data_IF_567263066863
#
_entry.id   IF_567263066863
#
_cell.length_a   1.000
_cell.length_b   1.000
_cell.length_c   1.000
_cell.angle_alpha   90.00
_cell.angle_beta   90.00
_cell.angle_gamma   90.00
#
_symmetry.space_group_name_H-M   'P 1'
#
loop_
_entity.id
_entity.type
_entity.pdbx_description
1 polymer ?
#
# COMPACT_ATOMS: atom_id res chain seq x y z
N UNK A 1 -3.64 8.59 -15.26
CA UNK A 1 -4.41 8.65 -16.71
C UNK A 1 -5.28 10.41 -16.22
N UNK A 2 -5.36 11.01 -17.02
CA UNK A 2 -5.75 12.14 -17.27
C UNK A 2 -7.00 12.18 -18.14
N UNK A 3 -7.70 11.26 -18.79
CA UNK A 3 -8.79 11.16 -19.06
C UNK A 3 -9.91 11.41 -17.47
N UNK A 4 -11.30 11.91 -17.92
CA UNK A 4 -12.41 11.70 -17.17
C UNK A 4 -12.88 10.15 -16.69
N UNK A 5 -13.06 10.69 -15.30
CA UNK A 5 -13.70 9.03 -14.76
C UNK A 5 -15.21 9.10 -15.40
N UNK A 6 -15.34 7.55 -15.53
CA UNK A 6 -16.57 7.20 -15.96
C UNK A 6 -17.64 7.12 -15.08
N UNK A 7 -17.42 6.69 -13.95
CA UNK A 7 -18.38 6.96 -12.19
C UNK A 7 -17.57 7.68 -11.08
N UNK A 8 -18.34 8.10 -10.43
CA UNK A 8 -17.70 8.22 -8.67
C UNK A 8 -18.52 7.83 -8.18
N UNK A 9 -18.03 7.03 -7.45
CA UNK A 9 -18.73 6.56 -5.54
C UNK A 9 -18.55 7.21 -4.22
N UNK A 10 -19.47 7.49 -3.28
CA UNK A 10 -18.98 8.36 -2.42
C UNK A 10 -19.27 7.30 -1.15
N UNK A 11 -18.71 7.25 -0.19
CA UNK A 11 -18.41 6.37 0.92
C UNK A 11 -17.94 7.45 2.34
N UNK A 12 -18.31 6.83 3.69
CA UNK A 12 -17.65 7.65 4.68
C UNK A 12 -16.97 6.50 5.08
N UNK A 13 -15.60 6.50 6.15
CA UNK A 13 -14.51 5.14 6.47
C UNK A 13 -15.87 4.67 7.46
N UNK A 14 -15.59 3.26 7.15
CA UNK A 14 -16.24 2.74 8.33
C UNK A 14 -15.03 1.91 9.36
N UNK A 15 -15.70 2.19 10.08
CA UNK A 15 -14.39 1.57 11.60
C UNK A 15 -14.44 -0.19 11.32
N UNK A 16 -13.73 -0.92 11.33
CA UNK A 16 -13.55 -2.16 10.72
C UNK A 16 -13.25 -2.57 12.44
N UNK A 17 -13.96 -3.54 13.25
CA UNK A 17 -13.19 -3.78 14.29
C UNK A 17 -12.37 -5.59 14.05
N UNK A 18 -11.31 -5.77 14.93
CA UNK A 18 -10.75 -7.39 15.09
C UNK A 18 -11.96 -8.09 15.46
N UNK A 19 -11.19 -9.49 15.81
CA UNK A 19 -12.10 -10.49 15.82
C UNK A 19 -12.90 -10.49 17.28
N UNK A 20 -11.73 -9.83 18.60
CA UNK A 20 -12.63 -9.33 19.82
C UNK A 20 -13.44 -8.37 19.81
N UNK A 21 -13.86 -7.40 18.79
CA UNK A 21 -14.47 -6.52 18.60
C UNK A 21 -13.67 -4.72 18.92
N UNK A 22 -12.60 -4.88 19.05
CA UNK A 22 -11.75 -3.75 19.64
C UNK A 22 -11.61 -3.45 17.93
N UNK A 23 -10.90 -1.78 18.35
CA UNK A 23 -11.13 -0.81 16.95
C UNK A 23 -9.66 -0.05 17.44
N UNK A 24 -9.19 0.10 16.08
CA UNK A 24 -7.76 1.07 16.71
C UNK A 24 -8.22 2.65 16.72
N UNK A 25 -7.89 2.88 17.72
CA UNK A 25 -7.81 4.67 18.22
C UNK A 25 -8.08 5.57 17.02
N UNK A 26 -6.81 5.10 16.50
CA UNK A 26 -6.28 6.12 14.90
C UNK A 26 -7.90 6.36 14.15
N UNK A 27 -8.08 4.84 13.70
CA UNK A 27 -9.64 4.75 13.17
C UNK A 27 -10.75 5.17 13.41
N UNK A 28 -11.13 5.16 15.11
CA UNK A 28 -11.86 5.57 15.51
C UNK A 28 -12.03 7.23 15.90
N UNK A 29 -10.99 7.74 15.87
CA UNK A 29 -11.14 8.88 15.58
C UNK A 29 -11.29 10.02 14.38
N UNK A 30 -10.61 9.16 12.97
CA UNK A 30 -10.78 9.41 11.84
C UNK A 30 -12.69 9.21 11.18
N UNK A 31 -12.37 8.34 12.05
CA UNK A 31 -14.12 8.06 11.52
C UNK A 31 -15.28 9.65 12.49
N UNK A 32 -14.79 9.99 13.47
CA UNK A 32 -15.40 10.99 14.06
C UNK A 32 -15.28 12.14 13.52
N UNK A 33 -14.28 12.03 12.59
CA UNK A 33 -13.99 13.51 11.88
C UNK A 33 -15.21 13.30 10.57
N UNK A 34 -15.84 12.49 10.42
CA UNK A 34 -17.55 12.44 9.13
C UNK A 34 -16.79 12.78 7.83
N UNK A 35 -15.62 12.52 7.45
CA UNK A 35 -15.22 12.85 6.16
C UNK A 35 -15.95 12.11 5.31
N UNK A 36 -16.51 12.83 4.09
CA UNK A 36 -16.45 11.93 2.97
C UNK A 36 -15.41 11.91 1.92
N UNK A 37 -15.45 10.38 1.07
CA UNK A 37 -14.76 9.47 0.33
C UNK A 37 -15.10 9.71 -0.89
N UNK A 38 -14.67 10.55 -1.84
CA UNK A 38 -15.10 10.54 -3.65
C UNK A 38 -14.25 9.51 -4.37
N UNK A 39 -14.52 8.30 -4.92
CA UNK A 39 -13.80 7.35 -5.52
C UNK A 39 -14.32 7.87 -6.65
N UNK A 40 -13.27 8.18 -8.16
CA UNK A 40 -13.60 8.27 -9.01
C UNK A 40 -12.96 7.26 -9.77
N UNK A 41 -14.14 6.06 -10.36
CA UNK A 41 -14.05 5.13 -11.02
C UNK A 41 -13.78 5.05 -12.49
N UNK A 42 -13.03 4.12 -13.18
CA UNK A 42 -12.55 3.27 -14.99
C UNK A 42 -13.21 2.29 -14.99
N UNK A 43 -14.03 1.97 -15.51
CA UNK A 43 -14.96 0.90 -16.23
C UNK A 43 -13.72 -0.44 -17.00
N UNK A 44 -12.38 0.01 -17.74
CA UNK A 44 -11.15 -0.59 -17.71
C UNK A 44 -10.18 -1.06 -16.86
N UNK A 45 -10.27 -0.29 -15.41
CA UNK A 45 -9.55 -0.62 -14.35
C UNK A 45 -9.81 -0.48 -12.88
N UNK A 46 -11.19 -0.41 -12.79
CA UNK A 46 -11.94 -0.23 -11.64
C UNK A 46 -12.79 -1.73 -11.85
N UNK A 47 -12.91 -2.60 -10.72
CA UNK A 47 -13.81 -3.44 -10.74
C UNK A 47 -14.82 -3.85 -9.21
N UNK A 48 -15.28 -4.53 -9.09
CA UNK A 48 -15.67 -4.61 -7.53
C UNK A 48 -14.78 -4.69 -5.94
N UNK A 49 -13.63 -5.33 -6.99
CA UNK A 49 -12.25 -5.13 -5.79
C UNK A 49 -11.82 -3.87 -5.62
N UNK A 50 -11.87 -3.43 -6.17
CA UNK A 50 -11.47 -1.98 -6.16
C UNK A 50 -12.43 -0.89 -5.58
N UNK A 51 -13.81 -1.35 -5.50
CA UNK A 51 -14.82 -0.61 -4.58
C UNK A 51 -14.98 -1.26 -3.71
N UNK A 52 -13.91 -2.41 -3.10
CA UNK A 52 -14.82 -3.33 -2.08
C UNK A 52 -15.87 -3.89 -1.87
N UNK A 53 -16.21 -4.20 -2.71
CA UNK A 53 -17.50 -4.76 -2.84
C UNK A 53 -17.37 -6.66 -3.12
N UNK A 54 -15.91 -6.55 -2.66
CA UNK A 54 -15.82 -8.66 -3.42
C UNK A 54 -14.10 -8.54 -2.49
N UNK A 55 -14.29 -9.46 -1.86
CA UNK A 55 -12.88 -10.00 -1.49
C UNK A 55 -11.40 -9.45 -2.58
N UNK A 56 -10.23 -9.22 -1.83
CA UNK A 56 -9.00 -9.72 -2.85
C UNK A 56 -8.80 -10.47 -3.35
N UNK A 57 -8.19 -10.89 -4.59
CA UNK A 57 -7.58 -12.43 -5.26
C UNK A 57 -6.53 -12.57 -4.11
N UNK A 58 -5.73 -13.88 -4.80
CA UNK A 58 -5.19 -14.33 -4.76
C UNK A 58 -4.05 -13.31 -4.92
N UNK A 59 -2.47 -13.82 -4.47
CA UNK A 59 -1.72 -12.78 -4.54
C UNK A 59 -0.93 -12.94 -6.38
N UNK A 60 -0.71 -12.00 -7.44
CA UNK A 60 -0.28 -11.95 -8.30
C UNK A 60 1.00 -13.11 -8.72
N UNK A 61 1.43 -13.82 -9.08
CA UNK A 61 2.47 -14.41 -8.97
C UNK A 61 3.49 -14.13 -10.08
N UNK A 62 3.21 -13.51 -11.04
CA UNK A 62 4.41 -12.77 -11.75
C UNK A 62 5.02 -11.25 -10.49
N UNK A 63 3.67 -10.65 -10.03
CA UNK A 63 4.66 -9.51 -9.18
C UNK A 63 5.33 -10.20 -7.80
N UNK A 64 5.12 -11.35 -7.52
CA UNK A 64 5.94 -12.41 -6.70
C UNK A 64 7.22 -12.56 -6.95
N UNK A 65 6.94 -13.27 -8.30
CA UNK A 65 8.50 -13.60 -9.27
C UNK A 65 9.20 -12.07 -8.85
N UNK A 66 8.64 -11.19 -9.56
CA UNK A 66 9.63 -9.89 -9.29
C UNK A 66 10.18 -9.57 -8.37
N UNK A 67 8.90 -9.44 -7.22
CA UNK A 67 9.43 -9.32 -5.75
C UNK A 67 11.11 -10.24 -5.25
N UNK A 68 10.86 -11.42 -5.50
CA UNK A 68 11.66 -12.51 -5.37
C UNK A 68 13.43 -12.58 -5.98
N UNK A 69 12.92 -11.87 -7.30
CA UNK A 69 14.06 -11.33 -8.09
C UNK A 69 14.87 -10.21 -7.34
N UNK A 70 14.15 -9.30 -7.16
CA UNK A 70 14.90 -7.93 -6.32
C UNK A 70 15.40 -8.64 -4.88
N UNK A 71 14.27 -8.93 -4.36
CA UNK A 71 15.11 -9.82 -2.60
C UNK A 71 16.60 -10.12 -3.36
N UNK A 72 16.88 -11.30 -4.15
CA UNK A 72 17.79 -12.30 -4.12
C UNK A 72 19.19 -11.20 -4.62
N UNK A 73 18.63 -10.19 -5.52
CA UNK A 73 19.58 -8.68 -6.03
C UNK A 73 20.13 -8.10 -5.12
N UNK A 74 19.35 -7.87 -4.45
CA UNK A 74 19.58 -7.50 -2.78
C UNK A 74 20.21 -7.83 -1.50
N UNK A 75 20.71 -9.26 -1.84
CA UNK A 75 21.04 -10.02 -0.64
C UNK A 75 20.38 -10.70 0.13
N UNK A 76 19.45 -10.36 0.02
CA UNK A 76 18.84 -10.53 1.22
C UNK A 76 18.40 -12.38 1.37
N UNK A 77 17.95 -12.83 2.87
CA UNK A 77 17.61 -13.71 2.91
C UNK A 77 15.91 -13.85 2.82
N UNK A 78 15.34 -14.85 2.20
CA UNK A 78 13.86 -15.11 1.75
C UNK A 78 13.18 -15.55 2.78
N UNK A 79 12.34 -15.50 3.02
CA UNK A 79 11.34 -15.84 3.94
C UNK A 79 10.82 -17.31 3.69
N UNK A 80 10.99 -18.56 4.23
CA UNK A 80 10.31 -19.69 3.47
C UNK A 80 9.01 -19.80 2.91
N UNK A 81 8.07 -19.19 4.07
CA UNK A 81 6.71 -19.37 4.28
C UNK A 81 6.53 -17.43 4.86
N UNK A 82 5.54 -17.20 3.95
CA UNK A 82 5.35 -15.52 4.49
C UNK A 82 3.71 -15.80 4.61
N UNK A 83 3.16 -14.43 5.49
CA UNK A 83 2.12 -14.42 5.73
C UNK A 83 1.83 -13.13 4.59
N UNK A 84 0.44 -13.05 4.17
CA UNK A 84 -0.49 -12.19 3.88
C UNK A 84 -0.88 -11.20 4.83
N UNK A 85 -0.45 -9.60 4.97
CA UNK A 85 -1.05 -9.04 6.16
C UNK A 85 -2.02 -7.99 6.05
N UNK A 86 -2.52 -7.33 6.13
CA UNK A 86 -3.34 -5.93 6.14
C UNK A 86 -2.61 -4.56 6.91
N UNK A 87 -2.04 -4.03 5.99
CA UNK A 87 -1.65 -2.81 6.73
C UNK A 87 -2.39 -2.07 7.24
N UNK A 88 -3.19 -1.64 8.22
CA UNK A 88 -4.27 -0.55 8.64
C UNK A 88 -4.13 0.95 7.77
N UNK A 89 -5.21 1.29 7.00
CA UNK A 89 -4.97 2.81 6.37
C UNK A 89 -6.32 3.41 6.61
N UNK A 90 -5.89 4.50 6.93
CA UNK A 90 -6.98 5.11 8.09
C UNK A 90 -7.45 6.55 6.84
N UNK A 91 -6.28 6.74 5.67
CA UNK A 91 -7.08 8.35 5.21
C UNK A 91 -7.76 8.42 3.87
N UNK A 92 -8.53 7.19 3.49
CA UNK A 92 -9.44 6.49 2.84
C UNK A 92 -8.52 6.37 1.23
N UNK A 93 -7.13 6.56 1.39
CA UNK A 93 -6.91 6.07 0.15
C UNK A 93 -6.36 4.59 -0.40
N UNK A 94 -6.95 3.68 0.70
CA UNK A 94 -7.53 2.17 0.04
C UNK A 94 -8.94 2.18 0.66
N UNK A 95 -10.23 1.94 -0.21
CA UNK A 95 -11.37 1.71 0.07
C UNK A 95 -11.69 0.59 1.02
N UNK A 96 -11.15 -0.61 0.97
CA UNK A 96 -10.91 -1.62 1.91
C UNK A 96 -10.39 -1.58 3.66
N UNK A 97 -10.01 0.08 3.61
CA UNK A 97 -9.28 0.27 4.35
C UNK A 97 -7.99 -0.08 5.17
N UNK A 98 -7.37 -1.04 4.33
CA UNK A 98 -5.92 -1.30 4.87
C UNK A 98 -5.48 -1.96 3.29
N UNK A 99 -4.06 -1.60 3.58
CA UNK A 99 -3.37 -1.93 1.90
C UNK A 99 -2.36 -3.42 2.52
N UNK A 100 -2.97 -4.54 1.71
CA UNK A 100 -2.42 -5.76 1.73
C UNK A 100 -1.27 -5.58 1.19
N UNK A 101 0.03 -6.19 2.23
CA UNK A 101 1.11 -6.16 2.74
C UNK A 101 1.69 -7.77 2.73
N UNK A 102 2.58 -8.46 2.00
CA UNK A 102 3.55 -9.73 1.89
C UNK A 102 5.23 -9.29 2.04
N UNK A 103 5.51 -9.77 3.93
CA UNK A 103 6.81 -9.67 4.08
C UNK A 103 7.64 -11.00 2.76
N UNK A 104 8.54 -10.52 1.83
CA UNK A 104 9.19 -11.21 1.19
C UNK A 104 10.75 -11.85 1.95
N UNK A 105 11.39 -10.69 2.33
CA UNK A 105 12.77 -10.78 2.48
C UNK A 105 13.31 -9.81 3.43
N UNK A 106 14.56 -10.29 3.89
CA UNK A 106 14.99 -9.27 5.35
C UNK A 106 16.73 -9.70 5.57
N UNK A 107 17.51 -8.50 6.15
CA UNK A 107 18.89 -8.65 6.02
C UNK A 107 19.29 -8.58 5.16
N UNK A 108 19.30 -8.03 4.12
CA UNK A 108 20.13 -7.88 2.96
C UNK A 108 20.78 -6.33 2.50
N UNK A 109 21.48 -5.74 1.43
CA UNK A 109 22.69 -4.99 1.60
C UNK A 109 22.37 -4.40 -0.02
N UNK A 110 22.85 -3.34 0.09
CA UNK A 110 23.41 -2.62 -1.01
C UNK A 110 25.08 -2.01 -1.04
N UNK A 111 25.77 -2.39 -2.06
CA UNK A 111 27.56 -1.81 -1.81
C UNK A 111 27.16 -0.16 -2.35
N UNK A 112 27.58 0.37 -1.51
CA UNK A 112 27.66 1.90 -2.20
C UNK A 112 29.28 2.31 -2.02
N UNK A 113 29.52 3.21 -2.08
CA UNK A 113 31.07 4.29 -2.40
C UNK A 113 31.55 4.09 -0.82
N UNK A 114 30.49 4.17 0.10
CA UNK A 114 30.48 5.27 1.15
C UNK A 114 30.52 3.51 2.25
N UNK A 115 30.35 2.24 1.53
CA UNK A 115 29.85 1.08 2.64
C UNK A 115 29.18 0.26 2.35
N UNK A 116 28.38 -0.77 3.23
CA UNK A 116 27.32 -1.24 2.85
C UNK A 116 26.21 -0.74 3.73
N UNK A 117 25.11 -0.68 2.67
CA UNK A 117 24.00 0.26 3.46
C UNK A 117 22.92 -1.06 3.65
N UNK A 118 22.10 -2.04 4.59
CA UNK A 118 21.64 -2.96 5.30
C UNK A 118 20.30 -2.50 4.86
N UNK A 119 19.75 -3.59 4.23
CA UNK A 119 17.92 -3.62 3.25
C UNK A 119 17.86 -4.53 5.31
N UNK A 120 16.79 -4.14 5.26
CA UNK A 120 16.08 -4.10 6.77
C UNK A 120 15.26 -5.34 6.28
N UNK A 121 14.38 -4.63 5.33
CA UNK A 121 13.08 -5.69 4.67
C UNK A 121 12.59 -5.30 3.01
N UNK A 122 12.09 -6.42 2.76
CA UNK A 122 11.40 -6.07 1.41
C UNK A 122 10.56 -6.71 1.38
N UNK A 123 8.75 -5.79 0.97
CA UNK A 123 7.44 -6.46 1.58
C UNK A 123 7.19 -5.86 -0.53
N UNK A 124 5.76 -7.57 -0.86
CA UNK A 124 5.25 -7.15 -2.09
C UNK A 124 4.17 -6.19 -1.11
N UNK A 125 3.41 -5.01 -1.87
CA UNK A 125 2.63 -4.49 -1.23
C UNK A 125 1.32 -4.09 -3.05
N UNK A 126 0.41 -2.90 -2.67
CA UNK A 126 -0.50 -2.84 -3.89
C UNK A 126 -0.78 -1.42 -3.47
N UNK A 127 -0.04 -0.41 -4.72
CA UNK A 127 -0.53 0.96 -4.66
C UNK A 127 -2.14 1.30 -4.58
N UNK A 128 -1.82 2.68 -3.36
CA UNK A 128 -3.27 3.55 -2.80
C UNK A 128 -3.85 4.12 -3.97
N UNK A 129 -4.89 4.38 -3.83
CA UNK A 129 -5.71 5.14 -4.79
C UNK A 129 -5.21 6.47 -4.72
N UNK A 130 -4.76 7.28 -5.98
CA UNK A 130 -4.15 8.84 -6.39
C UNK A 130 -5.20 9.95 -5.21
N UNK A 131 -4.66 10.42 -4.61
CA UNK A 131 -5.61 11.87 -4.13
C UNK A 131 -5.52 12.79 -5.33
N UNK A 132 -6.56 12.90 -5.21
CA UNK A 132 -6.68 14.42 -6.30
C UNK A 132 -6.86 15.65 -5.61
N UNK A 133 -7.94 15.51 -4.37
CA UNK A 133 -8.44 17.05 -3.44
C UNK A 133 -8.33 16.23 -1.93
N UNK A 134 -8.02 16.57 -0.86
CA UNK A 134 -7.99 16.81 0.12
C UNK A 134 -8.38 17.77 0.86
N UNK A 135 -9.49 18.23 1.47
CA UNK A 135 -9.72 18.91 2.78
C UNK A 135 -10.65 18.39 3.98
N UNK A 136 -10.77 19.05 4.53
CA UNK A 136 -10.93 19.17 6.19
C UNK A 136 -12.67 18.28 6.33
N UNK A 137 -13.32 18.35 5.15
CA UNK A 137 -14.58 17.35 5.45
C UNK A 137 -14.37 16.44 4.07
N UNK A 138 -13.91 16.40 3.56
CA UNK A 138 -13.60 15.29 1.79
C UNK A 138 -12.65 14.93 1.61
N UNK A 139 -12.39 14.08 1.08
CA UNK A 139 -11.11 13.74 0.32
C UNK A 139 -11.47 13.31 -1.51
N UNK A 140 -10.50 13.51 -2.27
CA UNK A 140 -11.46 12.96 -3.43
C UNK A 140 -10.08 12.21 -4.44
N UNK A 141 -10.33 10.65 -4.39
CA UNK A 141 -9.48 9.92 -4.63
C UNK A 141 -9.78 9.01 -6.48
N UNK A 142 -8.37 9.07 -7.30
CA UNK A 142 -8.80 8.19 -8.72
C UNK A 142 -8.38 6.73 -8.08
N UNK A 143 -9.36 5.60 -8.77
CA UNK A 143 -8.98 3.99 -8.70
C UNK A 143 -8.25 3.40 -9.67
N UNK A 144 -7.72 4.48 -10.36
CA UNK A 144 -7.09 3.81 -11.72
C UNK A 144 -5.11 3.55 -11.44
N UNK A 145 -4.83 3.79 -9.93
CA UNK A 145 -3.83 3.07 -9.71
C UNK A 145 -3.97 1.98 -8.35
N UNK A 146 -4.89 1.97 -7.66
CA UNK A 146 -5.40 0.92 -6.74
C UNK A 146 -5.16 -0.55 -7.00
N UNK A 147 -4.37 -1.09 -6.15
CA UNK A 147 -4.07 -2.48 -6.26
C UNK A 147 -2.94 -2.81 -7.31
N UNK A 148 -2.44 -2.18 -8.09
CA UNK A 148 -1.14 -2.09 -8.87
C UNK A 148 -0.10 -2.84 -8.10
N UNK A 149 0.62 -3.59 -8.35
CA UNK A 149 1.91 -4.37 -7.37
C UNK A 149 3.28 -3.06 -7.16
N UNK A 150 3.67 -3.04 -6.05
CA UNK A 150 4.48 -2.05 -5.54
C UNK A 150 5.11 -3.16 -3.82
N UNK A 151 6.73 -2.57 -5.08
CA UNK A 151 7.77 -3.29 -4.12
C UNK A 151 8.64 -2.12 -3.20
N UNK A 152 8.19 -2.30 -1.60
CA UNK A 152 8.65 -1.82 -1.02
C UNK A 152 9.82 -2.08 -0.60
N UNK A 153 11.13 -1.39 -0.05
CA UNK A 153 12.78 -1.92 0.06
C UNK A 153 12.88 -0.79 1.43
N UNK A 154 12.60 -1.43 2.77
CA UNK A 154 13.06 -0.23 3.87
C UNK A 154 14.75 -0.93 4.19
N UNK A 155 15.40 0.48 4.12
CA UNK A 155 16.86 0.92 4.44
C UNK A 155 17.07 0.62 5.96
N UNK A 156 17.85 0.36 6.58
CA UNK A 156 18.67 0.63 7.82
C UNK A 156 18.60 2.05 7.71
N UNK A 157 18.56 3.17 8.78
CA UNK A 157 18.51 4.52 9.06
C UNK A 157 19.89 5.21 9.05
N UNK A 158 20.87 4.81 8.05
CA UNK A 158 22.30 4.82 7.77
C UNK A 158 22.50 6.56 6.55
N UNK A 159 21.72 6.60 6.12
CA UNK A 159 21.29 7.70 4.84
C UNK A 159 20.75 8.65 5.44
N UNK A 160 21.88 9.53 5.84
CA UNK A 160 21.89 10.74 6.47
C UNK A 160 21.66 12.07 6.10
N UNK A 161 22.50 11.89 4.19
CA UNK A 161 22.28 12.65 3.56
C UNK A 161 21.86 13.17 2.15
N UNK A 162 21.62 13.87 1.52
CA UNK A 162 20.81 13.75 -0.04
C UNK A 162 21.69 12.78 -0.49
N UNK A 163 23.24 13.54 -0.52
CA UNK A 163 24.38 12.48 -1.48
C UNK A 163 24.35 10.85 -1.50
N UNK A 164 23.92 10.65 -0.40
CA UNK A 164 24.09 9.19 0.68
C UNK A 164 22.46 8.94 -0.53
N UNK A 165 21.92 9.17 -0.06
CA UNK A 165 20.85 8.38 -1.07
C UNK A 165 20.01 8.55 -2.12
N UNK A 166 21.14 9.78 -3.08
CA UNK A 166 21.35 9.58 -4.50
C UNK A 166 22.15 8.45 -5.34
N UNK A 167 23.14 7.90 -4.54
CA UNK A 167 24.05 7.03 -4.90
C UNK A 167 22.86 5.72 -4.97
#
# INVERSE_FOLDING_TARGET
RSDEPHFSVRRKLHAVAGEEGDVDEAVKHEVALDREFIYQGYNDTTCLIELDEEPPREINESALDEALKIALLLNCEIYPVTQIMRKTVIDGSNTSGFQRTVLIAHDGFIETSFGKVKVDSVCLEEDAARIIEKNEKSASYKLDRLGIPLVEIATAPVLDTPEKIRE
#
